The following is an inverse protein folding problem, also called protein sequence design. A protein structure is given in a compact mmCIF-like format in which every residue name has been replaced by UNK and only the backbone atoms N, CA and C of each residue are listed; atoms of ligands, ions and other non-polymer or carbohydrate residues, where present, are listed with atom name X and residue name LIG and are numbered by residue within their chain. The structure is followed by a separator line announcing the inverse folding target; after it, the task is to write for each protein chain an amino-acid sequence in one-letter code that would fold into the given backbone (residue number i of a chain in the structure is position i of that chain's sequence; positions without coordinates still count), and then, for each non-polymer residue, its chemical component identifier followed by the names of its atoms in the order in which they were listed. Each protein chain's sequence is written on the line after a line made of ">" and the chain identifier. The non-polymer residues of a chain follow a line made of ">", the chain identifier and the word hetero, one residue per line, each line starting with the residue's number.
data_IF_401440461627
#
_entry.id   IF_401440461627
#
_cell.length_a   1.000
_cell.length_b   1.000
_cell.length_c   1.000
_cell.angle_alpha   90.00
_cell.angle_beta   90.00
_cell.angle_gamma   90.00
#
_symmetry.space_group_name_H-M   'P 1'
#
loop_
_entity.id
_entity.type
_entity.pdbx_description
1 polymer ?
#
# COMPACT_ATOMS: atom_id res chain seq x y z
N UNK A 1 -3.85 27.05 -12.86
CA UNK A 1 -4.38 25.39 -12.61
C UNK A 1 -5.40 25.77 -11.54
N UNK A 2 -6.39 25.41 -11.37
CA UNK A 2 -7.66 25.10 -11.00
C UNK A 2 -7.91 24.71 -9.56
N UNK A 3 -6.93 22.70 -9.61
CA UNK A 3 -7.27 21.72 -8.56
C UNK A 3 -5.77 21.71 -8.46
N UNK A 4 -5.61 21.83 -7.07
CA UNK A 4 -4.49 21.63 -6.11
C UNK A 4 -4.95 20.32 -4.92
N UNK A 5 -4.29 19.36 -5.23
CA UNK A 5 -4.82 18.14 -4.14
C UNK A 5 -3.88 18.08 -3.04
N UNK A 6 -4.10 18.16 -1.80
CA UNK A 6 -3.07 17.93 -0.70
C UNK A 6 -3.47 16.38 0.17
N UNK A 7 -1.85 15.37 -0.09
CA UNK A 7 -2.21 14.26 -0.16
C UNK A 7 -1.16 14.08 0.46
N UNK A 8 -1.00 12.86 1.09
CA UNK A 8 0.35 11.84 1.97
C UNK A 8 1.63 11.55 0.71
N UNK A 9 2.71 11.80 1.67
CA UNK A 9 3.90 11.08 0.75
C UNK A 9 3.96 9.55 0.58
N UNK A 10 3.23 9.33 0.51
CA UNK A 10 3.74 7.53 0.61
C UNK A 10 2.07 6.75 -0.09
N UNK A 11 1.21 7.30 -0.18
CA UNK A 11 -0.16 6.63 -0.52
C UNK A 11 -0.60 6.15 0.75
N UNK A 12 -0.75 6.19 1.60
CA UNK A 12 -1.17 5.18 2.25
C UNK A 12 -2.17 5.74 3.30
N UNK A 13 -2.59 7.44 2.91
CA UNK A 13 -4.12 7.82 3.21
C UNK A 13 -5.36 7.24 2.42
N UNK A 14 -6.03 6.17 2.66
CA UNK A 14 -7.25 5.83 1.96
C UNK A 14 -8.14 6.96 1.42
N UNK A 15 -8.00 7.87 1.88
CA UNK A 15 -9.40 8.95 1.31
C UNK A 15 -8.68 9.83 0.82
N UNK A 16 -7.25 9.95 0.71
CA UNK A 16 -6.29 10.35 -0.80
C UNK A 16 -6.02 9.73 -1.76
N UNK A 17 -6.33 8.15 -1.62
CA UNK A 17 -6.30 7.43 -3.11
C UNK A 17 -7.68 7.54 -3.74
N UNK A 18 -8.76 7.54 -2.86
CA UNK A 18 -9.84 7.91 -3.73
C UNK A 18 -10.02 9.16 -5.01
N UNK A 19 -9.57 10.17 -3.42
CA UNK A 19 -9.96 11.50 -4.26
C UNK A 19 -8.94 10.96 -5.64
N UNK A 20 -7.54 10.87 -5.63
CA UNK A 20 -6.52 10.61 -6.30
C UNK A 20 -7.09 10.19 -7.87
N UNK A 21 -7.50 8.82 -7.56
CA UNK A 21 -7.95 7.82 -8.47
C UNK A 21 -9.22 8.78 -9.04
N UNK A 22 -9.84 9.40 -8.72
CA UNK A 22 -11.09 10.07 -9.63
C UNK A 22 -10.65 11.41 -10.21
N UNK A 23 -9.75 11.80 -10.12
CA UNK A 23 -9.00 12.76 -10.49
C UNK A 23 -8.21 12.17 -11.75
N UNK A 24 -7.34 11.30 -11.39
CA UNK A 24 -6.78 10.20 -12.86
C UNK A 24 -7.89 9.88 -13.68
N UNK A 25 -9.03 8.97 -13.36
CA UNK A 25 -10.28 8.36 -14.09
C UNK A 25 -10.27 9.54 -15.27
N UNK A 26 -11.10 10.57 -14.24
CA UNK A 26 -11.72 11.87 -15.02
C UNK A 26 -10.51 12.64 -15.77
N UNK A 27 -9.29 12.21 -15.68
CA UNK A 27 -8.29 13.13 -16.29
C UNK A 27 -8.26 14.68 -16.11
N UNK A 28 -8.50 14.91 -14.99
CA UNK A 28 -8.89 16.58 -14.73
C UNK A 28 -7.16 17.08 -14.55
N UNK A 29 -6.30 18.00 -15.24
CA UNK A 29 -5.39 18.61 -14.75
C UNK A 29 -5.48 19.12 -13.45
N UNK A 30 -4.09 18.52 -12.54
CA UNK A 30 -4.19 19.09 -11.01
C UNK A 30 -2.81 19.48 -10.73
N UNK A 31 -2.54 20.34 -9.85
CA UNK A 31 -1.00 20.33 -8.66
C UNK A 31 -1.40 19.06 -7.36
N UNK A 32 -0.41 18.87 -7.13
CA UNK A 32 0.08 17.70 -6.17
C UNK A 32 0.28 18.62 -4.93
N UNK A 33 0.01 18.68 -3.97
CA UNK A 33 0.93 18.97 -2.42
C UNK A 33 1.42 17.82 -1.57
N UNK A 34 2.47 17.35 -1.91
CA UNK A 34 2.71 16.17 -0.44
C UNK A 34 2.52 17.00 1.21
N UNK A 35 1.51 15.98 1.95
CA UNK A 35 2.23 16.36 3.53
C UNK A 35 2.09 15.30 4.06
N UNK A 36 2.98 15.32 5.57
CA UNK A 36 3.83 14.38 5.94
C UNK A 36 2.42 13.93 6.68
N UNK A 37 2.07 12.88 7.56
CA UNK A 37 1.13 11.94 8.07
C UNK A 37 1.57 11.70 9.74
N UNK A 38 0.82 12.16 10.70
CA UNK A 38 1.32 12.14 11.99
C UNK A 38 2.15 10.32 12.02
N UNK A 39 1.57 9.61 11.46
CA UNK A 39 1.86 8.06 11.71
C UNK A 39 3.72 7.98 11.30
N UNK A 40 3.91 8.69 10.42
CA UNK A 40 5.68 8.62 9.63
C UNK A 40 6.18 9.67 9.95
N UNK A 41 5.88 11.19 10.56
CA UNK A 41 6.56 12.20 10.71
C UNK A 41 5.55 13.32 11.40
N UNK A 42 6.28 14.14 11.46
CA UNK A 42 5.71 16.07 12.04
C UNK A 42 5.10 16.43 10.68
N UNK A 43 4.00 16.66 10.80
CA UNK A 43 3.01 17.57 10.09
C UNK A 43 3.36 18.99 9.74
N UNK A 44 3.93 19.63 8.30
CA UNK A 44 3.97 20.62 8.24
C UNK A 44 3.31 21.36 8.75
N UNK A 45 4.06 22.68 9.28
CA UNK A 45 3.45 24.01 10.17
C UNK A 45 2.06 24.82 9.29
N UNK A 46 2.96 24.79 7.62
CA UNK A 46 2.32 25.86 7.04
C UNK A 46 0.77 24.66 6.28
N UNK A 47 0.89 23.43 6.45
CA UNK A 47 -0.19 23.03 6.21
C UNK A 47 -1.14 22.94 7.41
N UNK A 48 -1.12 23.02 8.61
CA UNK A 48 -1.94 23.03 10.19
C UNK A 48 -2.38 24.23 9.84
N UNK A 49 -1.73 25.66 9.28
CA UNK A 49 -2.21 27.18 9.06
C UNK A 49 -3.08 27.01 8.07
N UNK A 50 -3.58 25.92 7.08
CA UNK A 50 -4.52 25.96 5.56
C UNK A 50 -5.29 24.89 6.57
N UNK A 51 -5.01 23.97 7.08
CA UNK A 51 -6.06 23.44 7.58
C UNK A 51 -5.50 22.52 8.86
N UNK A 52 -6.61 23.52 9.76
CA UNK A 52 -6.18 23.72 11.51
C UNK A 52 -6.30 22.23 11.97
N UNK A 53 -6.83 21.16 11.18
CA UNK A 53 -6.93 19.72 11.68
C UNK A 53 -6.11 18.85 11.74
N UNK A 54 -5.31 19.13 10.43
CA UNK A 54 -4.61 18.50 9.91
C UNK A 54 -4.41 17.28 8.97
N UNK A 55 -6.22 17.00 8.94
CA UNK A 55 -6.45 15.80 8.31
C UNK A 55 -6.29 15.74 6.69
N UNK A 56 -5.72 14.62 5.94
CA UNK A 56 -6.05 14.59 4.93
C UNK A 56 -7.31 13.52 4.50
N UNK A 57 -7.54 13.75 3.04
CA UNK A 57 -6.82 14.55 2.08
C UNK A 57 -7.69 16.20 2.18
N UNK A 58 -6.90 16.99 1.85
CA UNK A 58 -7.61 18.63 1.48
C UNK A 58 -7.63 18.87 0.27
N UNK A 59 -8.37 19.80 -0.66
CA UNK A 59 -8.34 20.24 -2.09
C UNK A 59 -9.03 21.64 -2.09
N UNK A 60 -7.94 22.22 -3.05
CA UNK A 60 -7.94 23.52 -3.22
C UNK A 60 -9.12 23.77 -4.80
N UNK A 61 -10.47 24.26 -4.81
CA UNK A 61 -10.77 24.24 -6.54
C UNK A 61 -11.18 25.71 -6.17
N UNK A 62 -10.44 26.16 -7.63
CA UNK A 62 -10.45 27.47 -7.74
C UNK A 62 -10.30 28.52 -6.83
N UNK A 63 -9.66 28.48 -5.79
CA UNK A 63 -9.17 29.06 -4.53
C UNK A 63 -9.91 28.45 -3.75
N UNK A 64 -10.81 27.69 -3.68
CA UNK A 64 -11.88 27.61 -2.47
C UNK A 64 -10.87 26.28 -1.67
N UNK A 65 -10.67 26.19 -0.40
CA UNK A 65 -9.96 25.18 0.10
C UNK A 65 -11.86 24.33 0.92
N UNK A 66 -11.07 22.78 0.40
CA UNK A 66 -12.48 21.92 1.00
C UNK A 66 -11.90 21.10 1.58
N UNK A 67 -12.32 20.40 2.47
CA UNK A 67 -11.93 19.53 3.71
C UNK A 67 -12.65 17.70 3.60
N UNK A 68 -12.58 17.15 3.90
CA UNK A 68 -13.71 15.81 3.85
C UNK A 68 -13.42 15.40 2.65
N UNK A 69 -12.81 14.05 2.40
CA UNK A 69 -13.28 13.43 0.93
C UNK A 69 -14.69 13.20 0.12
N UNK A 70 -15.50 13.49 0.93
CA UNK A 70 -16.60 12.72 0.27
C UNK A 70 -16.71 14.01 0.36
N UNK A 71 -16.65 15.57 0.39
CA UNK A 71 -17.24 16.66 0.09
C UNK A 71 -16.11 17.42 -1.10
N UNK A 72 -15.15 16.87 -1.16
CA UNK A 72 -13.92 17.24 -2.06
C UNK A 72 -14.44 16.36 -3.26
N UNK A 73 -14.98 15.31 -3.20
CA UNK A 73 -15.44 14.62 -4.73
C UNK A 73 -17.09 15.08 -4.84
N UNK A 74 -18.00 15.22 -4.15
CA UNK A 74 -18.95 16.24 -4.27
C UNK A 74 -18.88 17.56 -5.48
N UNK A 75 -17.84 18.39 -4.53
CA UNK A 75 -17.42 19.46 -4.97
C UNK A 75 -16.87 19.37 -7.07
N UNK A 76 -15.96 18.20 -6.57
CA UNK A 76 -14.88 17.66 -8.27
C UNK A 76 -16.32 17.39 -8.80
N UNK A 77 -17.44 16.23 -8.60
CA UNK A 77 -18.60 16.25 -9.57
C UNK A 77 -19.21 17.42 -9.95
N UNK A 78 -19.58 18.32 -9.38
CA UNK A 78 -20.31 19.42 -9.34
C UNK A 78 -19.77 20.30 -10.51
N UNK A 79 -18.46 20.72 -10.37
CA UNK A 79 -17.66 21.06 -11.56
C UNK A 79 -16.67 20.57 -12.60
N UNK A 80 -17.14 19.25 -12.44
CA UNK A 80 -16.49 18.38 -13.94
C UNK A 80 -17.21 17.16 -13.97
N UNK A 81 -18.67 17.55 -13.81
CA UNK A 81 -19.15 16.46 -13.66
C UNK A 81 -18.79 14.86 -13.05
N UNK A 82 -20.25 13.86 -13.26
CA UNK A 82 -19.85 12.46 -12.19
C UNK A 82 -18.73 11.68 -13.03
N UNK A 83 -17.93 10.84 -12.10
CA UNK A 83 -17.22 9.77 -12.77
C UNK A 83 -18.42 8.60 -13.02
N UNK A 84 -19.42 8.49 -14.37
CA UNK A 84 -20.51 8.08 -14.71
C UNK A 84 -21.53 8.39 -13.49
N UNK A 85 -21.58 7.52 -12.27
CA UNK A 85 -22.68 7.56 -11.87
C UNK A 85 -22.10 8.77 -10.57
N UNK A 86 -23.12 9.54 -10.26
CA UNK A 86 -23.18 10.72 -9.14
C UNK A 86 -22.86 9.94 -7.71
N UNK A 87 -21.76 10.66 -6.88
CA UNK A 87 -22.09 9.63 -5.42
C UNK A 87 -23.45 10.06 -4.76
N UNK A 88 -24.22 10.74 -5.13
CA UNK A 88 -25.82 11.26 -4.62
C UNK A 88 -26.93 10.36 -5.25
N UNK A 89 -26.22 9.68 -6.58
CA UNK A 89 -27.62 9.02 -7.42
C UNK A 89 -27.70 7.87 -6.25
N UNK A 90 -29.19 7.49 -6.37
CA UNK A 90 -30.01 6.72 -6.09
C UNK A 90 -29.41 5.04 -6.08
N UNK A 91 -29.03 4.87 -7.01
CA UNK A 91 -27.98 3.88 -7.24
C UNK A 91 -26.63 3.88 -6.47
N UNK A 92 -25.89 5.14 -6.19
CA UNK A 92 -24.70 4.84 -5.65
C UNK A 92 -24.85 4.99 -4.22
N UNK A 93 -26.07 5.56 -3.88
CA UNK A 93 -26.48 5.54 -2.45
C UNK A 93 -26.47 4.40 -1.63
N UNK A 94 -26.75 3.13 -1.78
CA UNK A 94 -26.81 1.90 -1.15
C UNK A 94 -25.43 1.45 -1.42
N UNK A 95 -25.01 1.47 -2.24
CA UNK A 95 -23.40 1.15 -2.53
C UNK A 95 -22.25 1.53 -1.32
N UNK A 96 -22.96 2.72 -1.25
CA UNK A 96 -21.67 4.00 -0.09
C UNK A 96 -21.99 3.37 1.42
N UNK A 97 -23.39 2.67 1.56
CA UNK A 97 -23.85 2.70 2.76
C UNK A 97 -23.48 0.90 3.20
N UNK A 98 -23.34 -0.18 1.98
CA UNK A 98 -22.88 -1.54 1.84
C UNK A 98 -20.92 -1.34 2.11
N UNK A 99 -20.60 -0.52 1.34
CA UNK A 99 -19.22 0.05 1.84
C UNK A 99 -18.57 0.40 3.73
N UNK A 100 -19.34 0.61 4.06
CA UNK A 100 -19.81 1.26 5.48
C UNK A 100 -19.58 0.20 6.28
N UNK A 101 -20.44 -0.70 5.82
CA UNK A 101 -20.85 -2.08 6.24
C UNK A 101 -19.62 -2.50 6.47
N UNK A 102 -19.25 -3.13 5.28
CA UNK A 102 -17.91 -4.08 5.22
C UNK A 102 -16.52 -2.91 5.64
N UNK A 103 -16.62 -2.20 5.73
CA UNK A 103 -15.32 -1.26 6.44
C UNK A 103 -15.27 -1.90 7.93
N UNK A 104 -16.76 -1.59 8.48
CA UNK A 104 -16.64 -1.81 10.24
C UNK A 104 -16.66 -2.73 10.06
N UNK A 105 -17.16 -4.37 9.42
CA UNK A 105 -17.09 -5.50 9.98
C UNK A 105 -15.28 -5.99 9.85
N UNK A 106 -14.61 -5.44 9.00
CA UNK A 106 -13.08 -5.73 8.76
C UNK A 106 -12.63 -5.02 9.83
N UNK A 107 -12.96 -3.73 10.64
CA UNK A 107 -11.91 -3.26 11.75
C UNK A 107 -12.47 -4.27 12.73
N UNK A 108 -13.86 -4.28 13.17
CA UNK A 108 -14.56 -5.12 14.19
C UNK A 108 -13.20 -6.81 14.01
N UNK A 109 -13.25 -7.18 13.01
CA UNK A 109 -12.33 -8.56 12.70
C UNK A 109 -10.49 -8.35 12.93
N UNK A 110 -10.19 -6.89 12.43
CA UNK A 110 -8.88 -7.03 12.42
C UNK A 110 -8.11 -6.00 13.46
N UNK A 111 -8.71 -5.10 13.75
CA UNK A 111 -8.59 -4.13 14.58
C UNK A 111 -8.89 -4.03 16.10
N UNK A 112 -9.76 -5.39 16.38
CA UNK A 112 -10.28 -5.59 18.09
C UNK A 112 -9.63 -7.18 18.27
N UNK A 113 -8.96 -7.46 19.35
CA UNK A 113 -8.23 -8.43 20.08
C UNK A 113 -10.29 -9.63 20.13
N UNK A 114 -9.57 -11.01 19.63
CA UNK A 114 -10.64 -11.70 19.94
C UNK A 114 -10.23 -12.84 20.69
N UNK A 115 -10.43 -12.67 22.21
CA UNK A 115 -10.06 -13.25 23.56
C UNK A 115 -10.23 -15.31 23.14
N UNK A 116 -10.83 -15.54 22.28
CA UNK A 116 -11.12 -16.73 21.85
C UNK A 116 -11.60 -17.49 20.45
N UNK A 117 -11.40 -19.02 20.14
CA UNK A 117 -11.79 -19.19 18.85
C UNK A 117 -13.46 -19.06 18.10
N UNK A 118 -14.06 -18.87 19.56
CA UNK A 118 -15.50 -18.57 18.61
C UNK A 118 -15.72 -16.98 18.25
N UNK A 119 -15.24 -15.87 19.24
CA UNK A 119 -15.43 -14.72 18.77
C UNK A 119 -14.26 -14.05 17.69
N UNK A 120 -13.27 -15.14 17.65
CA UNK A 120 -12.61 -14.62 16.08
C UNK A 120 -13.59 -15.69 15.33
N UNK A 121 -14.06 -16.68 15.39
CA UNK A 121 -14.78 -17.12 14.18
C UNK A 121 -16.01 -16.42 13.73
N UNK A 122 -16.61 -15.81 14.29
CA UNK A 122 -18.13 -14.92 14.66
C UNK A 122 -17.45 -13.72 13.72
N UNK A 123 -16.65 -13.12 14.02
CA UNK A 123 -15.34 -11.66 13.35
C UNK A 123 -15.55 -12.30 12.24
N UNK A 124 -15.24 -13.39 11.89
CA UNK A 124 -14.70 -13.79 10.09
C UNK A 124 -16.32 -13.70 9.68
N UNK A 125 -17.08 -14.51 9.71
CA UNK A 125 -18.14 -14.51 9.49
C UNK A 125 -19.18 -13.55 9.16
N UNK A 126 -18.90 -12.50 10.33
CA UNK A 126 -19.57 -11.09 10.20
C UNK A 126 -18.60 -10.61 8.84
N UNK A 127 -17.82 -10.24 8.60
CA UNK A 127 -16.83 -9.84 7.52
C UNK A 127 -17.38 -10.92 6.07
N UNK A 128 -17.24 -11.97 6.32
CA UNK A 128 -17.44 -12.84 5.48
C UNK A 128 -19.07 -12.58 4.39
N UNK A 129 -19.70 -12.22 5.15
CA UNK A 129 -21.21 -11.85 5.10
C UNK A 129 -21.28 -10.77 4.42
N UNK A 130 -20.23 -9.55 4.81
CA UNK A 130 -20.85 -8.01 3.92
C UNK A 130 -19.58 -8.23 3.05
N UNK A 131 -18.41 -9.35 2.67
CA UNK A 131 -17.99 -9.58 1.38
C UNK A 131 -18.86 -9.92 0.20
N UNK A 132 -19.57 -10.84 0.97
CA UNK A 132 -20.80 -11.96 0.07
C UNK A 132 -21.66 -10.78 -0.54
N UNK A 133 -21.65 -9.66 0.34
CA UNK A 133 -23.58 -8.63 -0.66
C UNK A 133 -21.95 -7.58 -1.32
N UNK A 134 -20.82 -7.68 -1.18
CA UNK A 134 -20.34 -7.15 -2.21
C UNK A 134 -20.32 -7.47 -3.55
N UNK A 135 -19.95 -8.79 -3.88
CA UNK A 135 -19.49 -9.96 -4.70
C UNK A 135 -20.99 -10.57 -5.16
N UNK A 136 -22.08 -10.39 -4.63
CA UNK A 136 -23.51 -10.09 -4.76
C UNK A 136 -24.13 -8.65 -5.39
N UNK A 137 -23.48 -7.85 -5.52
CA UNK A 137 -23.62 -6.45 -6.07
C UNK A 137 -23.07 -6.85 -7.48
N UNK A 138 -21.46 -7.32 -7.43
CA UNK A 138 -20.53 -7.30 -8.92
C UNK A 138 -21.39 -8.68 -9.25
N UNK A 139 -21.86 -9.59 -9.21
CA UNK A 139 -22.39 -10.57 -9.96
C UNK A 139 -23.77 -10.03 -10.39
N UNK A 140 -24.48 -9.17 -10.37
CA UNK A 140 -25.71 -8.77 -10.78
C UNK A 140 -25.69 -8.03 -11.97
N UNK A 141 -24.08 -6.95 -11.81
CA UNK A 141 -23.87 -6.42 -12.42
C UNK A 141 -23.29 -6.11 -14.48
N UNK A 142 -23.71 -5.60 -15.30
CA UNK A 142 -23.55 -5.83 -16.36
C UNK A 142 -22.19 -5.65 -16.51
N UNK A 143 -21.32 -6.55 -15.90
CA UNK A 143 -19.55 -5.78 -16.19
C UNK A 143 -18.73 -6.32 -14.64
N UNK A 144 -17.87 -5.74 -14.87
CA UNK A 144 -17.18 -6.49 -13.69
C UNK A 144 -16.82 -5.09 -12.68
N UNK A 145 -17.75 -3.78 -12.56
CA UNK A 145 -17.86 -2.65 -11.61
C UNK A 145 -18.99 -3.12 -11.36
N UNK A 146 -19.00 -2.54 -10.21
CA UNK A 146 -20.64 -2.36 -9.33
C UNK A 146 -21.95 -1.75 -9.80
N UNK A 147 -21.52 -1.05 -10.73
CA UNK A 147 -22.83 -0.86 -11.62
C UNK A 147 -22.29 -0.94 -13.24
N UNK A 148 -21.60 -2.34 -13.41
CA UNK A 148 -21.23 -2.42 -14.86
C UNK A 148 -19.92 -2.08 -15.64
N UNK A 149 -19.93 -0.60 -15.34
CA UNK A 149 -18.27 0.29 -15.68
C UNK A 149 -18.29 1.05 -14.58
N UNK A 150 -16.87 1.46 -14.79
CA UNK A 150 -16.03 2.23 -13.34
C UNK A 150 -16.73 3.90 -13.04
N UNK A 151 -16.85 3.81 -11.97
CA UNK A 151 -17.92 4.95 -11.25
C UNK A 151 -17.31 5.68 -10.07
N UNK A 152 -17.49 6.56 -9.41
CA UNK A 152 -17.62 7.01 -8.22
C UNK A 152 -17.68 5.96 -7.29
N UNK A 153 -18.65 5.07 -7.59
CA UNK A 153 -19.36 4.30 -6.67
C UNK A 153 -17.89 3.10 -6.13
N UNK A 154 -17.20 3.08 -7.41
CA UNK A 154 -16.69 1.73 -7.16
C UNK A 154 -14.84 2.94 -6.32
N UNK A 155 -14.44 3.36 -6.71
CA UNK A 155 -13.48 5.00 -6.42
C UNK A 155 -13.77 4.96 -4.59
N UNK A 156 -15.02 4.58 -4.07
CA UNK A 156 -14.92 4.80 -2.93
C UNK A 156 -15.02 3.68 -1.84
N UNK A 157 -15.22 2.22 -2.55
CA UNK A 157 -14.39 1.27 -1.88
C UNK A 157 -12.73 0.62 -2.25
N UNK A 158 -12.52 0.89 -3.25
CA UNK A 158 -11.15 0.54 -3.67
C UNK A 158 -10.20 0.91 -2.63
N UNK A 159 -9.94 1.84 -2.14
CA UNK A 159 -9.02 2.07 -1.07
C UNK A 159 -9.00 0.80 0.34
N UNK A 160 -10.29 0.98 0.36
CA UNK A 160 -10.12 0.12 1.77
C UNK A 160 -10.41 -1.70 1.63
N UNK A 161 -11.11 -1.67 0.33
CA UNK A 161 -11.22 -3.36 -0.08
C UNK A 161 -9.49 -3.99 -0.33
N UNK A 162 -8.62 -2.91 -1.45
CA UNK A 162 -7.54 -3.09 -1.25
C UNK A 162 -6.35 -3.39 -0.21
N UNK A 163 -6.71 -2.48 0.97
CA UNK A 163 -6.36 -2.50 2.22
C UNK A 163 -6.77 -3.70 3.35
N UNK A 164 -7.93 -4.37 2.93
CA UNK A 164 -8.25 -5.70 3.65
C UNK A 164 -7.89 -7.04 2.81
N UNK A 165 -7.60 -6.89 1.45
CA UNK A 165 -6.83 -7.79 0.73
C UNK A 165 -5.47 -8.22 1.31
N UNK A 166 -4.78 -7.30 1.31
CA UNK A 166 -3.39 -7.17 2.07
C UNK A 166 -3.31 -7.51 3.78
N UNK A 167 -4.28 -6.92 4.75
CA UNK A 167 -4.53 -6.95 5.59
C UNK A 167 -4.91 -8.18 6.58
N UNK A 168 -5.95 -8.90 5.82
CA UNK A 168 -6.78 -10.35 6.05
C UNK A 168 -5.88 -11.20 5.53
N UNK A 169 -4.65 -10.94 4.56
CA UNK A 169 -4.05 -11.96 4.30
C UNK A 169 -3.01 -12.58 4.92
N UNK A 170 -2.23 -10.67 5.34
CA UNK A 170 -1.02 -11.22 6.59
C UNK A 170 -1.66 -11.19 7.90
N UNK A 171 -2.67 -10.69 8.31
CA UNK A 171 -3.32 -11.08 10.12
C UNK A 171 -4.24 -12.39 10.20
N UNK A 172 -4.72 -12.53 8.90
CA UNK A 172 -5.84 -13.30 9.21
C UNK A 172 -5.84 -14.75 8.53
N UNK A 173 -4.93 -15.37 7.95
CA UNK A 173 -4.49 -15.98 6.68
C UNK A 173 -5.96 -15.75 5.54
N UNK A 174 -6.93 -14.98 5.46
CA UNK A 174 -8.00 -14.91 4.71
C UNK A 174 -7.50 -14.10 3.12
N UNK A 175 -7.53 -14.89 2.20
CA UNK A 175 -7.38 -14.51 0.77
C UNK A 175 -8.61 -14.23 0.31
N UNK A 176 -8.93 -13.02 0.64
CA UNK A 176 -10.35 -12.26 -0.24
C UNK A 176 -10.98 -12.63 -1.32
N UNK A 177 -9.74 -12.13 -2.09
CA UNK A 177 -9.80 -12.46 -4.03
C UNK A 177 -9.92 -14.12 -4.37
N UNK A 178 -9.45 -14.66 -3.80
CA UNK A 178 -9.73 -16.32 -3.97
C UNK A 178 -10.89 -17.06 -3.29
N UNK A 179 -11.57 -16.41 -2.53
CA UNK A 179 -12.91 -16.43 -1.41
C UNK A 179 -14.30 -16.14 -2.21
N UNK A 180 -13.57 -15.06 -2.85
CA UNK A 180 -14.71 -14.16 -4.10
C UNK A 180 -14.71 -14.17 -5.61
N UNK A 181 -14.84 -14.80 -6.30
CA UNK A 181 -14.50 -14.60 -7.51
C UNK A 181 -14.92 -13.49 -8.21
N UNK A 182 -15.70 -12.99 -7.56
CA UNK A 182 -16.91 -11.71 -8.00
C UNK A 182 -15.87 -10.22 -7.79
N UNK A 183 -15.29 -10.48 -6.68
CA UNK A 183 -14.48 -9.77 -6.09
C UNK A 183 -12.85 -9.49 -6.76
N UNK A 184 -12.22 -10.95 -6.81
CA UNK A 184 -11.33 -10.71 -7.89
C UNK A 184 -11.31 -10.45 -9.32
N UNK A 185 -12.41 -11.17 -9.85
CA UNK A 185 -12.83 -10.17 -11.48
C UNK A 185 -13.07 -8.59 -11.18
N UNK A 186 -13.42 -7.99 -10.36
CA UNK A 186 -13.35 -6.43 -9.77
C UNK A 186 -11.55 -6.18 -10.00
N UNK A 187 -10.94 -7.01 -9.44
CA UNK A 187 -9.85 -6.18 -9.17
C UNK A 187 -8.94 -6.58 -10.68
N UNK A 188 -9.26 -7.95 -11.11
CA UNK A 188 -8.46 -7.88 -12.68
C UNK A 188 -8.65 -6.72 -13.39
N UNK A 189 -10.34 -5.96 -13.24
CA UNK A 189 -10.34 -5.12 -14.11
C UNK A 189 -9.86 -4.00 -13.43
N UNK A 190 -9.89 -3.55 -12.17
CA UNK A 190 -8.94 -2.88 -11.69
C UNK A 190 -7.24 -2.85 -12.20
N UNK A 191 -6.58 -4.01 -12.17
CA UNK A 191 -5.39 -4.21 -12.52
C UNK A 191 -5.28 -3.50 -14.11
N UNK A 192 -6.54 -3.37 -14.82
CA UNK A 192 -6.43 -3.21 -16.34
C UNK A 192 -5.96 -1.49 -16.49
N UNK A 193 -6.08 -0.91 -15.09
CA UNK A 193 -6.33 0.74 -15.22
C UNK A 193 -4.91 1.52 -14.41
N UNK A 194 -4.54 2.37 -15.59
CA UNK A 194 -3.27 2.78 -15.34
C UNK A 194 -3.44 3.72 -14.03
N UNK A 195 -4.39 4.54 -13.93
CA UNK A 195 -4.70 5.18 -12.52
C UNK A 195 -4.33 4.35 -11.11
N UNK A 196 -5.09 3.23 -11.11
CA UNK A 196 -5.53 2.11 -10.26
C UNK A 196 -3.64 1.41 -9.97
N UNK A 197 -3.31 1.32 -11.10
CA UNK A 197 -1.41 0.58 -10.81
C UNK A 197 -1.21 1.49 -10.53
N UNK A 198 -0.82 3.14 -10.59
CA UNK A 198 -0.24 4.02 -10.35
C UNK A 198 -0.23 4.58 -8.61
N UNK A 199 -1.06 3.79 -8.03
CA UNK A 199 -1.37 4.22 -6.62
C UNK A 199 -2.06 2.77 -6.10
N UNK A 200 -1.71 1.68 -6.67
CA UNK A 200 -1.68 0.34 -6.18
C UNK A 200 -0.55 0.15 -5.09
N UNK A 201 -0.86 -0.30 -4.03
CA UNK A 201 0.13 -1.09 -2.55
C UNK A 201 0.67 -2.26 -3.18
N UNK A 202 1.38 -2.84 -2.52
CA UNK A 202 1.51 -4.17 -2.19
C UNK A 202 1.24 -4.72 -0.63
N UNK A 203 1.03 -6.08 -0.47
CA UNK A 203 0.49 -6.62 0.92
C UNK A 203 1.54 -6.26 2.43
N UNK A 204 3.03 -6.26 1.92
CA UNK A 204 3.60 -5.87 3.00
C UNK A 204 3.52 -4.41 3.28
N UNK A 205 3.26 -3.38 2.66
CA UNK A 205 3.11 -2.02 2.89
C UNK A 205 2.27 -1.84 3.56
N UNK A 206 0.56 -2.44 2.95
CA UNK A 206 -0.96 -2.20 4.03
C UNK A 206 -0.50 -3.15 5.00
N UNK A 207 0.04 -3.97 4.98
CA UNK A 207 0.04 -4.93 6.35
C UNK A 207 0.52 -4.11 7.60
N UNK A 208 1.56 -3.61 7.21
CA UNK A 208 2.76 -2.36 8.19
C UNK A 208 2.52 -1.45 8.31
N UNK A 209 1.55 -0.48 7.60
CA UNK A 209 1.49 0.96 7.33
C UNK A 209 0.33 1.18 8.16
N UNK A 210 -0.54 -0.04 8.46
CA UNK A 210 -2.07 0.33 9.03
C UNK A 210 -2.12 0.23 10.69
N UNK A 211 -0.98 -0.64 11.04
CA UNK A 211 -1.37 -0.53 12.60
C UNK A 211 -1.20 0.99 13.32
N UNK A 212 -0.70 1.59 12.93
CA UNK A 212 -0.26 2.84 14.00
C UNK A 212 -1.62 4.17 13.33
N UNK A 213 -2.21 3.90 12.13
CA UNK A 213 -3.23 4.46 11.60
C UNK A 213 -4.87 3.84 11.95
N UNK A 214 -4.38 2.73 12.93
CA UNK A 214 -6.11 2.10 13.18
C UNK A 214 -5.69 1.86 14.70
N UNK A 215 -4.93 1.68 15.65
CA UNK A 215 -4.57 1.45 16.87
C UNK A 215 -4.43 0.53 16.50
N UNK A 216 -4.38 -0.67 16.25
CA UNK A 216 -3.85 -2.24 16.16
C UNK A 216 -4.11 -3.12 15.09
N UNK A 217 -3.69 -4.16 14.46
CA UNK A 217 -3.93 -5.04 14.21
C UNK A 217 -4.13 -6.60 14.41
N UNK A 218 -4.64 -7.48 14.75
CA UNK A 218 -4.59 -8.56 15.37
C UNK A 218 -4.43 -10.14 14.65
N UNK A 219 -3.67 -10.52 14.77
CA UNK A 219 -3.06 -11.52 14.04
C UNK A 219 -3.93 -12.74 14.82
N UNK A 220 -4.90 -13.72 14.16
CA UNK A 220 -5.16 -15.24 14.30
C UNK A 220 -4.45 -16.18 14.98
N UNK A 221 -3.29 -16.03 14.61
CA UNK A 221 -2.27 -17.28 15.32
C UNK A 221 -2.61 -18.44 15.05
N UNK A 222 -3.09 -18.59 13.15
CA UNK A 222 -3.27 -20.09 12.69
C UNK A 222 -1.82 -20.07 12.29
N UNK A 223 -1.65 -21.60 12.11
CA UNK A 223 -0.99 -21.87 11.58
C UNK A 223 -0.74 -21.40 9.87
N UNK A 224 -1.72 -21.09 9.13
CA UNK A 224 -2.12 -20.76 8.03
C UNK A 224 -1.29 -19.30 8.00
N UNK A 225 -1.92 -18.32 8.98
CA UNK A 225 -1.78 -16.97 8.93
C UNK A 225 -0.47 -16.79 9.12
N UNK A 226 0.48 -17.68 10.14
CA UNK A 226 1.51 -17.59 10.08
C UNK A 226 2.66 -17.68 8.61
N UNK A 227 2.22 -18.67 7.79
CA UNK A 227 2.79 -19.00 7.12
C UNK A 227 2.69 -18.45 5.88
N UNK A 228 1.53 -17.84 5.89
CA UNK A 228 1.28 -16.38 4.85
C UNK A 228 2.15 -15.09 4.74
N UNK A 229 1.67 -14.58 6.50
CA UNK A 229 2.87 -13.78 7.30
C UNK A 229 4.30 -13.66 6.60
N UNK A 230 4.46 -15.09 6.96
CA UNK A 230 6.20 -15.08 6.30
C UNK A 230 6.55 -14.77 5.06
N UNK A 231 5.67 -15.65 4.14
CA UNK A 231 5.85 -15.41 3.01
C UNK A 231 5.05 -13.66 1.94
N UNK A 232 5.00 -13.02 3.02
CA UNK A 232 4.44 -11.37 2.30
C UNK A 232 5.47 -11.00 3.28
N UNK A 233 6.39 -11.03 4.01
CA UNK A 233 7.44 -10.03 4.46
C UNK A 233 8.60 -10.76 3.84
N UNK A 234 8.86 -12.03 3.65
CA UNK A 234 10.27 -12.92 3.26
C UNK A 234 9.99 -13.50 1.93
N UNK A 235 9.07 -13.51 1.30
CA UNK A 235 8.84 -14.40 -0.05
C UNK A 235 8.63 -15.37 0.18
N UNK A 236 9.02 -16.38 -1.44
CA UNK A 236 9.21 -15.94 -2.20
C UNK A 236 7.80 -14.99 -3.04
N UNK A 237 8.40 -14.29 -3.84
CA UNK A 237 7.51 -13.88 -4.69
C UNK A 237 7.51 -14.09 -6.12
N UNK A 238 6.45 -14.44 -7.11
CA UNK A 238 5.34 -14.25 -6.75
C UNK A 238 4.88 -15.28 -5.38
N UNK A 239 3.70 -15.28 -4.36
CA UNK A 239 3.61 -15.52 -3.63
C UNK A 239 1.79 -17.10 -3.76
N UNK A 240 2.05 -17.52 -5.33
CA UNK A 240 1.30 -18.29 -5.63
C UNK A 240 2.52 -19.70 -6.13
N UNK A 241 1.70 -20.71 -5.97
CA UNK A 241 2.73 -21.39 -6.79
C UNK A 241 2.96 -21.54 -8.32
N UNK A 242 3.51 -22.28 -8.85
CA UNK A 242 3.81 -21.75 -10.48
C UNK A 242 2.27 -22.41 -11.22
N UNK A 243 1.63 -21.70 -12.05
CA UNK A 243 0.62 -21.82 -12.62
C UNK A 243 -0.82 -21.68 -11.79
N UNK A 244 -0.68 -20.78 -9.94
CA UNK A 244 -1.53 -20.55 -9.29
C UNK A 244 -2.19 -18.70 -9.58
N UNK A 245 -3.04 -18.44 -9.66
CA UNK A 245 -3.34 -16.88 -9.48
C UNK A 245 -2.20 -16.13 -8.52
N UNK A 246 -1.87 -15.36 -8.33
CA UNK A 246 -0.91 -14.41 -6.91
C UNK A 246 -2.41 -13.75 -6.79
N UNK A 247 -2.31 -14.38 -5.11
CA UNK A 247 -3.74 -13.50 -4.41
C UNK A 247 -2.96 -11.51 -4.54
N UNK A 248 -1.73 -10.91 -4.66
CA UNK A 248 -1.47 -9.95 -4.60
C UNK A 248 -1.81 -9.18 -5.58
N UNK A 249 -1.36 -9.54 -6.77
CA UNK A 249 -1.65 -8.83 -8.34
C UNK A 249 -1.46 -9.64 -9.36
N UNK A 250 -2.88 -9.66 -10.24
CA UNK A 250 -2.56 -10.13 -11.65
C UNK A 250 -2.16 -9.87 -12.36
N UNK A 251 -0.98 -8.78 -12.36
CA UNK A 251 0.01 -8.03 -13.51
C UNK A 251 1.11 -9.07 -13.79
N UNK A 252 1.50 -8.89 -15.13
CA UNK A 252 2.59 -9.80 -14.94
C UNK A 252 4.05 -8.77 -15.01
N UNK A 253 4.93 -9.33 -14.37
CA UNK A 253 6.15 -8.55 -14.30
C UNK A 253 6.77 -7.43 -15.82
N UNK A 254 7.07 -6.25 -15.25
CA UNK A 254 7.21 -5.66 -16.59
C UNK A 254 8.81 -6.04 -16.34
N UNK A 255 9.40 -5.32 -18.03
CA UNK A 255 10.52 -6.02 -18.12
C UNK A 255 11.42 -5.21 -17.82
N UNK A 256 11.38 -3.72 -17.24
CA UNK A 256 11.68 -3.08 -16.71
C UNK A 256 11.99 -3.00 -15.40
N UNK A 257 11.47 -3.89 -14.32
CA UNK A 257 11.01 -4.07 -13.21
C UNK A 257 12.26 -3.94 -12.12
N UNK A 258 13.05 -4.41 -12.66
CA UNK A 258 14.59 -4.40 -12.32
C UNK A 258 15.40 -3.12 -12.37
N UNK A 259 15.12 -2.63 -13.34
CA UNK A 259 15.91 -1.14 -13.90
C UNK A 259 15.29 -0.24 -13.41
N UNK A 260 13.89 -0.15 -12.74
CA UNK A 260 13.60 0.45 -12.07
C UNK A 260 14.03 0.58 -10.51
N UNK A 261 13.82 -0.76 -9.94
CA UNK A 261 14.52 -0.99 -8.76
C UNK A 261 15.55 -0.53 -8.82
N UNK A 262 16.88 -1.12 -9.45
CA UNK A 262 18.14 0.22 -9.54
C UNK A 262 18.35 1.89 -9.58
N UNK A 263 17.73 1.96 -10.53
CA UNK A 263 17.24 3.47 -10.32
C UNK A 263 16.66 4.44 -9.42
N UNK A 264 16.06 3.87 -8.77
CA UNK A 264 15.73 4.51 -7.61
C UNK A 264 16.65 4.12 -5.87
N UNK A 265 17.26 2.92 -6.40
CA UNK A 265 18.02 2.83 -4.95
C UNK A 265 19.48 3.49 -5.26
N UNK A 266 19.71 3.76 -6.22
CA UNK A 266 20.99 4.77 -7.12
C UNK A 266 20.90 6.16 -6.67
N UNK A 267 19.73 6.63 -6.94
CA UNK A 267 19.64 7.75 -6.95
C UNK A 267 19.45 8.29 -5.15
N UNK A 268 19.30 7.10 -4.37
CA UNK A 268 18.98 7.49 -2.85
C UNK A 268 20.26 6.89 -2.13
N UNK A 269 21.02 6.12 -2.39
CA UNK A 269 21.85 5.00 -2.44
C UNK A 269 22.78 5.74 -0.93
N UNK A 270 23.07 7.24 -1.15
CA UNK A 270 24.02 8.24 -0.12
C UNK A 270 22.94 7.84 1.29
N UNK A 271 21.47 8.13 1.17
CA UNK A 271 20.32 8.28 2.14
C UNK A 271 20.64 6.77 3.15
N UNK A 272 20.32 5.72 1.62
CA UNK A 272 19.77 4.46 2.36
C UNK A 272 21.45 4.10 2.95
N UNK A 273 22.09 4.31 3.10
CA UNK A 273 23.44 3.78 3.73
C UNK A 273 23.44 4.49 4.79
N UNK A 274 22.76 5.91 4.41
CA UNK A 274 23.43 6.57 6.11
C UNK A 274 22.48 6.32 7.33
N UNK A 275 21.34 5.54 6.42
CA UNK A 275 19.79 4.79 7.48
C UNK A 275 20.31 3.41 8.14
N UNK A 276 21.29 2.67 7.48
CA UNK A 276 20.82 1.11 7.36
C UNK A 276 22.00 0.63 7.46
N UNK A 277 23.29 1.12 7.15
CA UNK A 277 24.67 1.29 7.59
C UNK A 277 24.69 1.49 9.19
N UNK A 278 24.65 0.47 10.28
CA UNK A 278 24.74 0.15 11.50
C UNK A 278 25.46 1.36 11.93
N UNK A 279 25.68 1.80 13.30
CA UNK A 279 26.14 3.52 13.81
C UNK A 279 28.06 3.14 13.89
N UNK A 280 28.55 2.38 13.04
CA UNK A 280 30.18 2.22 12.95
C UNK A 280 30.56 1.55 11.33
N UNK A 281 29.71 1.01 10.62
CA UNK A 281 30.43 0.68 9.32
C UNK A 281 29.21 0.55 8.34
N UNK A 282 29.31 2.08 7.45
CA UNK A 282 28.54 2.45 6.52
C UNK A 282 28.90 2.04 5.15
N UNK A 283 30.80 1.68 5.53
CA UNK A 283 31.11 1.20 3.63
C UNK A 283 30.92 -0.22 3.74
N UNK A 284 31.17 -0.64 4.74
CA UNK A 284 30.93 -2.60 4.33
C UNK A 284 29.14 -2.44 3.96
N UNK A 285 28.57 -1.86 4.47
CA UNK A 285 26.75 -1.98 4.61
C UNK A 285 26.35 -1.15 2.57
N UNK A 286 27.49 -0.22 2.45
CA UNK A 286 27.59 0.08 0.67
C UNK A 286 27.89 -0.96 0.31
N UNK A 287 29.13 -2.11 0.18
CA UNK A 287 29.53 -2.93 -0.31
C UNK A 287 28.32 -3.72 0.09
N UNK A 288 27.58 -4.30 1.07
CA UNK A 288 26.58 -5.38 0.82
C UNK A 288 25.65 -4.86 0.27
N UNK A 289 25.17 -3.84 -0.15
CA UNK A 289 24.24 -2.74 -0.81
C UNK A 289 24.88 -3.31 -2.50
N UNK A 290 25.19 -2.64 -2.89
CA UNK A 290 26.25 -3.24 -4.04
C UNK A 290 26.22 -4.87 -4.56
N UNK A 291 26.05 -5.94 -3.43
CA UNK A 291 26.37 -6.97 -4.12
C UNK A 291 24.81 -7.59 -4.44
N UNK A 292 23.75 -7.02 -3.61
CA UNK A 292 22.40 -6.70 -3.90
C UNK A 292 21.65 -6.59 -5.22
N UNK A 293 22.42 -5.46 -5.58
CA UNK A 293 22.30 -4.91 -6.78
C UNK A 293 22.88 -5.58 -7.90
N UNK A 294 24.21 -6.22 -7.36
CA UNK A 294 24.53 -7.08 -8.76
C UNK A 294 23.90 -8.59 -8.80
N UNK A 295 23.34 -9.15 -7.12
CA UNK A 295 22.26 -9.95 -7.63
C UNK A 295 21.17 -9.83 -8.53
N UNK A 296 20.63 -8.80 -8.02
CA UNK A 296 19.23 -8.22 -8.69
C UNK A 296 19.63 -7.84 -10.15
N UNK A 297 20.79 -7.33 -10.50
CA UNK A 297 20.61 -7.03 -11.69
C UNK A 297 21.39 -8.55 -12.98
N UNK A 298 22.53 -9.11 -12.33
CA UNK A 298 22.89 -10.23 -13.17
C UNK A 298 22.73 -11.69 -13.00
N UNK A 299 21.79 -11.32 -12.07
CA UNK A 299 21.64 -12.79 -11.00
C UNK A 299 22.48 -13.54 -10.59
N UNK A 300 23.72 -12.62 -10.31
CA UNK A 300 24.73 -13.34 -10.03
C UNK A 300 24.92 -13.31 -8.27
N UNK A 301 24.97 -14.70 -7.54
CA UNK A 301 25.20 -14.32 -5.86
C UNK A 301 26.29 -14.04 -5.93
N UNK A 302 26.34 -12.71 -4.62
CA UNK A 302 27.57 -11.92 -3.99
C UNK A 302 27.48 -12.18 -2.19
N UNK A 303 28.42 -12.55 -1.87
CA UNK A 303 28.21 -12.47 -0.51
C UNK A 303 29.00 -11.19 0.04
N UNK A 304 27.56 -10.87 1.01
CA UNK A 304 28.37 -9.09 1.52
C UNK A 304 29.45 -9.60 2.57
N UNK A 305 29.89 -8.52 3.00
CA UNK A 305 30.82 -8.25 4.02
C UNK A 305 29.68 -8.73 5.19
N UNK A 306 30.92 -9.76 6.41
CA UNK A 306 30.21 -9.64 7.49
C UNK A 306 29.62 -9.01 8.22
N UNK A 307 27.84 -9.43 8.69
CA UNK A 307 27.88 -8.34 10.09
C UNK A 307 26.73 -7.37 8.93
N UNK A 308 26.46 -7.60 8.13
CA UNK A 308 25.31 -6.60 7.20
C UNK A 308 24.23 -7.29 7.23
N UNK A 309 24.15 -8.53 7.37
CA UNK A 309 22.53 -9.40 7.17
C UNK A 309 21.07 -8.12 7.57
N UNK A 310 21.43 -7.80 8.95
CA UNK A 310 20.43 -6.91 9.61
C UNK A 310 20.10 -5.84 8.87
N UNK A 311 20.78 -4.84 8.00
CA UNK A 311 20.82 -3.80 7.46
C UNK A 311 19.93 -4.01 6.39
N UNK A 312 20.70 -5.15 5.91
CA UNK A 312 19.89 -5.27 4.70
C UNK A 312 18.25 -5.72 4.66
N UNK A 313 18.19 -6.85 6.17
CA UNK A 313 17.13 -7.05 6.21
C UNK A 313 16.21 -5.82 6.20
N UNK A 314 16.45 -4.92 7.13
CA UNK A 314 15.87 -3.71 7.52
C UNK A 314 15.55 -2.98 6.55
N UNK A 315 16.53 -2.77 5.72
CA UNK A 315 15.52 -1.73 4.08
C UNK A 315 14.51 -2.95 3.56
N UNK A 316 14.67 -4.13 3.47
CA UNK A 316 13.97 -4.62 2.31
C UNK A 316 12.94 -4.81 3.12
N UNK A 317 12.51 -4.66 4.65
CA UNK A 317 11.29 -4.20 5.49
C UNK A 317 10.85 -3.19 5.02
N UNK A 318 11.37 -2.24 4.16
CA UNK A 318 11.02 -0.49 4.46
C UNK A 318 10.82 -0.11 3.22
N UNK A 319 11.14 -0.83 2.22
CA UNK A 319 10.65 -0.32 0.30
C UNK A 319 8.93 -0.20 1.07
N UNK A 320 8.87 0.72 0.71
CA UNK A 320 7.41 1.16 0.44
C UNK A 320 6.65 1.26 -1.14
N UNK A 321 5.53 0.23 -1.58
CA UNK A 321 4.82 0.60 -2.40
C UNK A 321 3.69 1.45 -2.75
N UNK A 322 3.38 2.31 -3.45
CA UNK A 322 4.35 2.74 -4.81
C UNK A 322 5.11 3.93 -4.22
N UNK A 323 5.43 4.26 -3.25
CA UNK A 323 5.72 5.74 -2.84
C UNK A 323 7.70 5.39 -3.19
N UNK A 324 8.31 4.49 -3.63
CA UNK A 324 9.44 4.63 -3.46
C UNK A 324 9.67 3.67 -5.22
N UNK A 325 9.11 2.51 -5.36
CA UNK A 325 8.72 2.00 -7.04
C UNK A 325 7.60 1.08 -6.83
N UNK A 326 7.26 1.00 -7.88
CA UNK A 326 6.20 -0.06 -8.30
C UNK A 326 6.10 -1.46 -7.85
N UNK A 327 5.26 -2.24 -7.07
CA UNK A 327 5.18 -3.84 -6.92
C UNK A 327 6.08 -4.38 -7.14
N UNK A 328 6.30 -5.03 -8.32
CA UNK A 328 6.87 -5.91 -9.03
C UNK A 328 8.28 -5.42 -9.18
N UNK A 329 9.20 -3.70 -9.05
CA UNK A 329 10.41 -3.89 -8.84
C UNK A 329 10.63 -3.74 -6.92
N UNK A 330 9.65 -3.39 -6.27
CA UNK A 330 9.79 -3.95 -4.57
C UNK A 330 10.11 -5.39 -4.56
N UNK A 331 9.02 -5.90 -5.43
CA UNK A 331 9.59 -7.74 -5.06
C UNK A 331 10.78 -7.91 -5.44
N UNK A 332 11.25 -7.52 -6.62
CA UNK A 332 12.74 -7.94 -7.13
C UNK A 332 13.44 -7.36 -6.23
N UNK A 333 13.70 -5.54 -5.67
CA UNK A 333 14.35 -5.44 -5.03
C UNK A 333 14.58 -5.99 -3.12
N UNK A 334 13.02 -6.46 -2.98
CA UNK A 334 13.56 -7.22 -1.47
C UNK A 334 13.83 -9.16 -1.75
N UNK A 335 13.70 -9.50 -2.49
CA UNK A 335 14.51 -10.12 -2.62
C UNK A 335 15.60 -11.00 -2.69
N UNK A 336 15.98 -9.64 -3.59
CA UNK A 336 17.76 -10.01 -4.02
C UNK A 336 18.77 -9.26 -2.16
N UNK A 337 17.98 -8.40 -1.60
CA UNK A 337 18.48 -7.53 -0.45
C UNK A 337 18.56 -8.65 0.16
N UNK A 338 17.09 -9.72 0.47
CA UNK A 338 17.52 -11.00 1.31
C UNK A 338 17.49 -12.00 1.37
N UNK A 339 17.81 -12.45 -0.21
CA UNK A 339 19.25 -13.76 -0.47
C UNK A 339 20.47 -13.29 -0.25
N UNK A 340 21.19 -12.15 -0.88
CA UNK A 340 21.92 -11.72 -0.20
C UNK A 340 22.35 -11.49 0.69
N UNK A 341 21.53 -10.88 2.35
CA UNK A 341 21.71 -11.13 3.82
C UNK A 341 21.38 -12.32 4.27
N UNK A 342 20.95 -13.68 3.52
CA UNK A 342 21.10 -14.91 3.25
C UNK A 342 23.12 -15.65 3.57
N UNK A 343 23.62 -14.67 2.61
CA UNK A 343 25.06 -15.21 2.49
C UNK A 343 25.78 -14.53 2.95
N UNK A 344 25.68 -13.82 4.14
CA UNK A 344 26.53 -12.78 4.99
C UNK A 344 27.39 -14.46 5.57
N UNK A 345 28.34 -14.17 5.70
CA UNK A 345 29.53 -15.08 6.67
C UNK A 345 29.74 -15.14 7.73
N UNK A 346 29.26 -14.26 8.65
CA UNK A 346 29.27 -14.36 10.25
C UNK A 346 27.99 -14.20 10.73
N UNK A 347 26.98 -13.61 10.21
CA UNK A 347 25.94 -13.14 10.59
C UNK A 347 24.28 -13.23 9.78
N UNK A 348 24.07 -14.60 9.21
CA UNK A 348 22.84 -15.17 8.17
C UNK A 348 21.71 -14.79 8.53
N UNK A 349 21.41 -15.31 9.91
CA UNK A 349 20.52 -15.33 10.31
C UNK A 349 20.53 -13.98 11.45
N UNK A 350 20.73 -12.96 11.25
CA UNK A 350 20.37 -11.86 12.14
C UNK A 350 19.14 -11.08 11.40
N UNK A 351 17.95 -10.99 12.42
CA UNK A 351 17.26 -10.30 11.83
C UNK A 351 17.10 -8.98 11.88
N UNK A 352 15.79 -8.61 10.76
CA UNK A 352 16.16 -6.88 10.51
C UNK A 352 15.38 -6.53 12.00
N UNK A 353 15.49 -4.46 11.80
CA UNK A 353 15.26 -4.09 13.21
C UNK A 353 13.93 -4.13 12.88
N UNK A 354 12.76 -4.30 13.89
CA UNK A 354 11.62 -4.33 13.90
C UNK A 354 11.11 -3.57 13.71
N UNK A 355 9.90 -4.03 13.10
CA UNK A 355 8.91 -2.67 12.23
C UNK A 355 7.99 -2.02 13.70
N UNK A 356 8.08 -0.88 13.94
CA UNK A 356 7.20 -0.36 14.73
C UNK A 356 5.97 -0.25 14.65
N UNK A 357 5.02 -0.45 15.76
CA UNK A 357 4.07 -1.05 15.95
C UNK A 357 2.55 0.43 16.28
N UNK A 358 3.36 1.29 17.42
CA UNK A 358 2.78 2.47 17.27
C UNK A 358 2.96 3.56 16.29
N UNK A 359 4.05 3.66 15.40
CA UNK A 359 4.13 4.68 14.58
C UNK A 359 5.04 3.91 13.31
N UNK A 360 5.12 4.52 12.27
CA UNK A 360 6.21 4.55 10.94
C UNK A 360 7.10 5.69 10.51
N UNK A 361 8.00 6.01 12.25
CA UNK A 361 9.08 7.31 11.90
C UNK A 361 9.99 6.60 11.05
N UNK A 362 10.30 4.92 11.07
CA UNK A 362 11.18 4.84 10.36
C UNK A 362 11.13 4.90 8.71
N UNK A 363 9.99 5.31 8.41
CA UNK A 363 9.42 6.23 7.05
C UNK A 363 9.88 7.03 6.80
N UNK A 364 10.36 7.69 7.67
CA UNK A 364 10.54 9.23 7.56
C UNK A 364 10.45 9.91 6.02
N UNK A 365 10.21 10.67 5.36
CA UNK A 365 10.62 10.82 3.70
C UNK A 365 11.45 11.91 3.86
N UNK A 366 11.69 12.97 5.15
CA UNK A 366 12.39 14.31 5.09
C UNK A 366 13.88 13.53 3.80
N UNK A 367 14.81 12.75 4.65
CA UNK A 367 15.91 12.51 4.21
C UNK A 367 15.96 12.62 2.28
N UNK A 368 14.69 11.76 1.83
CA UNK A 368 15.05 11.49 0.31
C UNK A 368 14.40 12.78 -0.78
N UNK A 369 14.13 13.57 0.30
CA UNK A 369 13.23 14.94 -0.33
C UNK A 369 14.61 15.48 -0.45
N UNK A 370 15.01 15.93 0.21
CA UNK A 370 16.36 16.76 -0.37
C UNK A 370 17.27 16.42 -1.59
N UNK A 371 17.65 15.40 -1.53
CA UNK A 371 18.12 14.79 -2.80
C UNK A 371 17.31 15.13 -4.23
N UNK A 372 15.99 14.96 -3.90
CA UNK A 372 15.16 15.45 -4.99
C UNK A 372 15.66 17.24 -5.62
N UNK A 373 15.65 17.91 -4.87
CA UNK A 373 15.81 19.43 -4.78
C UNK A 373 17.56 19.71 -5.13
N UNK A 374 18.44 18.72 -4.92
CA UNK A 374 19.72 19.11 -5.34
C UNK A 374 19.97 18.79 -7.16
N UNK A 375 18.98 17.40 -7.31
CA UNK A 375 19.45 17.03 -8.68
C UNK A 375 18.08 17.84 -9.89
N UNK A 376 16.97 18.97 -9.58
CA UNK A 376 16.04 19.29 -9.75
C UNK A 376 16.92 21.39 -10.51
#
# INVERSE_FOLDING_TARGET
>A
MRVTLYRDHHAWCPYCQKVWLWLEEKRIPYRVRKVTMVCYGQKESWYRQLVPSGMLPALELDGQLITESDRILLALEAAFGPLRFAMEAPEVMPLRRLERLLFRAWCQWLCVPHPGPSSETQAAQDFDRMATSMAEVLGAAPGPFLLGEISSADLVFVPYVERMVASLAYYKGYLLRRRHAAIDRWFLALEERPAYLATQSDFHTHAHDLPPQMGGCYADGSPHQRQLAQRIDYGPWPMAAPGEDDPETSQAEPPDAVAVALARVLRHRRTLVARYGDSGDADSFDTALRCALTLLSRGSACPPPGGTAAGLRSLAQRISVPRDMPLHAARRLRQALLQTAALDPVAAAAPGHPLPLQHRRDQDPQPFLMVSREQA
#
